data_IF_570086643489
#
_entry.id   IF_570086643489
#
_cell.length_a   1.000
_cell.length_b   1.000
_cell.length_c   1.000
_cell.angle_alpha   90.00
_cell.angle_beta   90.00
_cell.angle_gamma   90.00
#
_symmetry.space_group_name_H-M   'P 1'
#
loop_
_entity.id
_entity.type
_entity.pdbx_description
1 polymer ?
#
# COMPACT_ATOMS: atom_id res chain seq x y z
N UNK A 1 9.38 14.34 -1.23
CA UNK A 1 9.46 13.32 -0.29
C UNK A 1 9.58 11.78 -0.57
N UNK A 2 10.44 10.58 -0.48
CA UNK A 2 10.72 9.38 -1.14
C UNK A 2 10.02 8.49 -0.61
N UNK A 3 8.85 8.10 -1.32
CA UNK A 3 7.92 6.79 -0.52
C UNK A 3 8.68 5.50 0.19
N UNK A 4 8.66 5.47 1.46
CA UNK A 4 9.55 4.13 1.75
C UNK A 4 8.58 3.11 1.06
N UNK A 5 9.33 2.05 0.29
CA UNK A 5 8.56 0.73 0.40
C UNK A 5 7.48 -0.06 1.47
N UNK A 6 6.70 -0.02 1.42
CA UNK A 6 5.10 -0.87 1.90
C UNK A 6 5.60 -2.10 2.20
N UNK A 7 6.25 -2.44 3.56
CA UNK A 7 6.01 -3.79 3.78
C UNK A 7 4.86 -4.25 4.31
N UNK A 8 3.53 -5.29 4.27
CA UNK A 8 2.96 -5.51 4.28
C UNK A 8 3.10 -6.38 5.83
N UNK A 9 3.91 -7.44 6.07
CA UNK A 9 3.78 -7.47 7.60
C UNK A 9 4.30 -7.14 8.21
N UNK A 10 4.69 -5.44 8.02
CA UNK A 10 4.81 -4.42 9.36
C UNK A 10 3.97 -3.87 9.65
N UNK A 11 2.42 -4.02 8.57
CA UNK A 11 1.05 -3.24 8.81
C UNK A 11 0.55 -4.23 9.34
N UNK A 12 0.98 -5.41 9.27
CA UNK A 12 -0.19 -6.34 9.82
C UNK A 12 0.24 -6.97 10.99
N UNK A 13 1.45 -6.41 11.43
CA UNK A 13 1.92 -6.92 12.48
C UNK A 13 1.29 -5.66 13.46
N UNK A 14 1.27 -4.29 13.02
CA UNK A 14 0.98 -3.81 14.18
C UNK A 14 -0.35 -3.03 14.12
N UNK A 15 -1.31 -3.47 12.80
CA UNK A 15 -2.34 -3.64 12.87
C UNK A 15 -2.90 -4.70 14.20
N UNK A 16 -2.28 -5.93 13.66
CA UNK A 16 -2.84 -7.41 14.85
C UNK A 16 -2.51 -7.24 16.05
N UNK A 17 -1.46 -5.98 16.94
CA UNK A 17 -0.74 -5.67 17.88
C UNK A 17 -2.10 -4.74 19.00
N UNK A 18 -2.07 -3.43 17.67
CA UNK A 18 -3.16 -2.35 18.00
C UNK A 18 -4.53 -3.44 18.39
N UNK A 19 -5.03 -3.78 18.19
CA UNK A 19 -6.31 -4.27 18.05
C UNK A 19 -6.26 -5.97 18.95
N UNK A 20 -5.54 -5.80 19.09
CA UNK A 20 -5.49 -7.28 20.74
C UNK A 20 -4.73 -6.55 21.95
N UNK A 21 -4.19 -5.45 21.68
CA UNK A 21 -3.42 -4.64 23.26
C UNK A 21 -4.20 -3.64 23.11
N UNK A 22 -4.72 -3.15 22.21
CA UNK A 22 -5.51 -1.87 22.69
C UNK A 22 -7.01 -1.55 22.81
N UNK A 23 -7.55 -3.04 21.65
CA UNK A 23 -8.61 -3.03 21.87
C UNK A 23 -9.46 -4.10 22.28
N UNK A 24 -8.79 -5.14 22.95
CA UNK A 24 -9.23 -6.55 23.69
C UNK A 24 -9.98 -7.61 22.57
N UNK A 25 -9.50 -7.18 21.39
CA UNK A 25 -10.31 -7.90 20.16
C UNK A 25 -9.70 -9.95 20.49
N UNK A 26 -9.74 -10.70 20.72
CA UNK A 26 -9.64 -11.92 19.89
C UNK A 26 -8.36 -11.85 18.63
N UNK A 27 -7.69 -12.78 18.74
CA UNK A 27 -6.48 -12.54 17.86
C UNK A 27 -7.17 -13.08 16.32
N UNK A 28 -8.17 -13.63 16.17
CA UNK A 28 -8.85 -14.29 14.76
C UNK A 28 -9.40 -13.23 14.41
N UNK A 29 -10.15 -12.00 15.07
CA UNK A 29 -10.97 -11.00 14.52
C UNK A 29 -9.67 -10.12 14.00
N UNK A 30 -8.66 -9.61 14.61
CA UNK A 30 -7.63 -8.65 14.72
C UNK A 30 -7.18 -9.40 13.35
N UNK A 31 -6.73 -10.54 12.88
CA UNK A 31 -6.04 -10.86 11.90
C UNK A 31 -7.12 -10.93 10.38
N UNK A 32 -8.36 -10.88 10.89
CA UNK A 32 -9.37 -10.77 9.33
C UNK A 32 -9.15 -9.23 9.42
N UNK A 33 -9.21 -8.51 10.39
CA UNK A 33 -9.08 -6.85 10.17
C UNK A 33 -7.97 -6.33 9.44
N UNK A 34 -6.75 -7.04 9.98
CA UNK A 34 -5.34 -6.66 9.93
C UNK A 34 -5.12 -7.02 7.82
N UNK A 35 -5.82 -8.18 7.46
CA UNK A 35 -5.91 -8.74 6.60
C UNK A 35 -6.31 -7.75 5.53
N UNK A 36 -7.45 -7.55 5.65
CA UNK A 36 -8.39 -6.08 5.31
C UNK A 36 -7.46 -4.77 4.90
N UNK A 37 -6.91 -4.36 6.16
CA UNK A 37 -5.94 -3.43 6.21
C UNK A 37 -4.84 -3.33 5.53
N UNK A 38 -4.32 -4.45 5.30
CA UNK A 38 -2.82 -4.58 4.36
C UNK A 38 -3.40 -5.14 3.45
N UNK A 39 -4.08 -5.91 2.76
CA UNK A 39 -4.98 -5.93 1.09
C UNK A 39 -5.62 -4.55 0.67
N UNK A 40 -6.12 -3.27 0.87
CA UNK A 40 -7.20 -1.80 0.68
C UNK A 40 -5.61 -1.45 0.68
N UNK A 41 -4.47 -1.00 1.68
CA UNK A 41 -3.46 -0.23 1.69
C UNK A 41 -2.83 -1.02 0.68
N UNK A 42 -2.15 -2.26 -0.27
CA UNK A 42 -1.46 -2.59 -1.09
C UNK A 42 -2.65 -2.06 -2.13
N UNK A 43 -3.47 -2.31 -2.44
CA UNK A 43 -4.44 -1.87 -3.18
C UNK A 43 -4.37 -0.26 -4.33
N UNK A 44 -4.26 0.65 -2.78
CA UNK A 44 -4.43 1.86 -3.07
C UNK A 44 -3.17 2.29 -3.27
N UNK A 45 -1.91 1.65 -3.02
CA UNK A 45 -0.56 1.46 -3.01
C UNK A 45 -0.66 0.95 -4.95
N UNK A 46 -1.13 0.51 -5.71
CA UNK A 46 -0.98 -0.40 -7.01
C UNK A 46 -1.86 0.87 -8.32
N UNK A 47 -1.05 1.09 -8.80
CA UNK A 47 -0.87 1.47 -9.97
C UNK A 47 -2.86 1.21 -10.66
N UNK A 48 -3.81 2.21 -10.64
CA UNK A 48 -5.20 2.41 -11.10
C UNK A 48 -5.40 1.96 -12.51
N UNK A 49 -4.15 2.26 -13.60
CA UNK A 49 -4.22 2.25 -14.80
C UNK A 49 -3.85 0.87 -15.10
N UNK A 50 -4.89 0.48 -15.86
CA UNK A 50 -4.91 -1.11 -16.05
C UNK A 50 -3.73 -1.72 -17.16
N UNK A 51 -3.05 -0.79 -17.72
CA UNK A 51 -1.80 -1.13 -18.28
C UNK A 51 -0.41 -0.91 -17.57
N UNK A 52 -0.29 -0.40 -16.41
CA UNK A 52 0.65 -0.08 -15.77
C UNK A 52 0.68 -1.32 -14.41
N UNK A 53 -0.47 -1.73 -13.52
CA UNK A 53 -0.48 -2.24 -12.20
C UNK A 53 0.59 -2.56 -11.44
N UNK A 54 2.00 -1.63 -11.87
CA UNK A 54 2.92 -1.45 -10.84
C UNK A 54 2.87 -0.95 -9.63
N UNK A 55 3.33 -1.45 -8.35
CA UNK A 55 3.32 -0.72 -6.74
C UNK A 55 3.54 0.99 -7.20
N UNK A 56 2.67 1.79 -6.53
CA UNK A 56 3.46 3.03 -6.33
C UNK A 56 4.75 3.18 -5.70
N UNK A 57 5.36 2.23 -5.09
CA UNK A 57 6.96 2.47 -4.81
C UNK A 57 7.65 1.92 -6.12
N UNK A 58 7.47 1.21 -7.02
CA UNK A 58 7.49 0.88 -8.18
C UNK A 58 7.52 2.42 -9.31
N UNK A 59 6.79 2.99 -8.86
CA UNK A 59 6.25 4.02 -9.59
C UNK A 59 7.58 4.87 -9.54
N UNK A 60 8.27 5.22 -10.41
CA UNK A 60 9.59 5.74 -9.74
C UNK A 60 9.65 7.03 -9.32
N UNK A 61 8.52 7.27 -8.32
CA UNK A 61 9.44 8.57 -8.18
C UNK A 61 10.38 8.38 -6.88
N UNK A 62 11.09 7.51 -7.13
CA UNK A 62 12.45 7.64 -6.75
C UNK A 62 13.11 8.08 -8.03
N UNK A 63 12.87 8.01 -9.23
CA UNK A 63 13.53 8.20 -10.63
C UNK A 63 12.92 8.79 -11.90
N UNK A 64 11.79 9.41 -11.55
CA UNK A 64 10.39 10.42 -12.50
C UNK A 64 10.28 9.08 -13.77
N UNK A 65 9.52 8.22 -13.84
CA UNK A 65 8.95 7.42 -15.05
C UNK A 65 8.40 6.37 -14.81
N UNK A 66 7.24 6.12 -15.49
CA UNK A 66 6.23 4.42 -15.38
C UNK A 66 6.57 4.50 -16.76
N UNK A 67 6.77 2.86 -17.55
CA UNK A 67 7.23 2.57 -18.32
C UNK A 67 5.93 2.58 -19.52
N UNK A 68 5.05 2.91 -19.22
CA UNK A 68 3.93 3.12 -20.20
C UNK A 68 3.43 4.86 -20.54
N UNK A 69 3.57 5.12 -21.39
CA UNK A 69 3.76 6.38 -22.60
C UNK A 69 2.38 7.32 -22.09
N UNK A 70 1.52 6.51 -21.63
CA UNK A 70 -0.32 7.25 -21.32
C UNK A 70 -0.63 6.53 -19.84
N UNK A 71 -0.01 6.94 -19.06
CA UNK A 71 0.08 6.81 -17.62
C UNK A 71 -1.02 8.31 -17.17
N UNK A 72 -1.87 8.11 -17.10
CA UNK A 72 -2.53 9.58 -16.06
C UNK A 72 -2.29 9.82 -14.66
N UNK A 73 -0.75 8.28 -14.50
CA UNK A 73 -0.12 9.12 -13.63
C UNK A 73 0.24 10.35 -13.13
N UNK A 74 0.04 11.21 -13.96
CA UNK A 74 0.67 12.60 -14.67
C UNK A 74 -0.18 13.72 -13.38
N UNK A 75 0.18 13.52 -12.24
CA UNK A 75 0.51 14.34 -11.02
C UNK A 75 1.50 14.58 -10.58
N UNK A 76 2.75 15.10 -11.69
CA UNK A 76 3.92 15.89 -11.83
C UNK A 76 4.48 16.53 -13.11
N UNK A 77 2.85 17.52 -13.41
CA UNK A 77 3.17 18.67 -13.57
C UNK A 77 3.47 19.66 -12.68
N UNK A 78 4.64 19.90 -12.64
CA UNK A 78 5.41 21.15 -12.11
C UNK A 78 4.87 22.56 -12.21
#
# INVERSE_FOLDING_TARGET
>A
MLEKQFNPDVLYNKVVHFYIDKKGYSKEKANEIAQSVVQKEAQRRICKNEKCKHFSHDHIRNAETCLVGECDCQEFIK
#
